data_IF_629074773315
#
_entry.id   IF_629074773315
#
_cell.length_a   1.000
_cell.length_b   1.000
_cell.length_c   1.000
_cell.angle_alpha   90.00
_cell.angle_beta   90.00
_cell.angle_gamma   90.00
#
_symmetry.space_group_name_H-M   'P 1'
#
loop_
_entity.id
_entity.type
_entity.pdbx_description
1 polymer ?
#
# COMPACT_ATOMS: atom_id res chain seq x y z
N UNK A 1 5.68 4.68 3.80
CA UNK A 1 5.69 3.70 3.12
C UNK A 1 6.83 2.58 3.09
N UNK A 2 7.90 2.14 4.43
CA UNK A 2 8.72 1.83 5.09
C UNK A 2 7.82 -0.56 4.98
N UNK A 3 8.20 -1.05 4.51
CA UNK A 3 7.53 -2.36 4.18
C UNK A 3 8.43 -3.44 4.62
N UNK A 4 8.22 -4.44 4.91
CA UNK A 4 8.80 -5.88 5.19
C UNK A 4 7.92 -6.97 4.41
N UNK A 5 8.06 -7.77 4.12
CA UNK A 5 7.99 -9.32 2.70
C UNK A 5 8.56 -10.36 3.47
N UNK A 6 8.30 -10.80 4.59
CA UNK A 6 9.02 -11.94 4.81
C UNK A 6 8.21 -13.56 4.15
N UNK A 7 8.23 -13.56 2.95
CA UNK A 7 7.42 -14.58 2.05
C UNK A 7 7.95 -16.15 2.72
N UNK A 8 6.81 -16.84 3.06
CA UNK A 8 7.37 -18.13 3.35
C UNK A 8 5.84 -18.76 3.55
N UNK A 9 6.08 -20.53 2.59
CA UNK A 9 4.47 -21.39 3.40
C UNK A 9 4.02 -21.09 4.16
N UNK A 10 2.98 -21.45 4.68
CA UNK A 10 2.00 -21.28 5.79
C UNK A 10 2.69 -22.25 6.73
N UNK A 11 2.91 -23.32 6.00
CA UNK A 11 3.50 -24.68 7.17
C UNK A 11 5.17 -24.29 7.69
N UNK A 12 5.63 -23.41 6.88
CA UNK A 12 6.57 -22.94 7.46
C UNK A 12 6.99 -21.36 8.07
N UNK A 13 5.89 -20.85 8.00
CA UNK A 13 5.57 -19.45 9.03
C UNK A 13 5.60 -19.88 9.97
N UNK A 14 6.43 -18.76 10.47
CA UNK A 14 6.07 -18.95 12.56
C UNK A 14 5.48 -17.64 12.81
N UNK A 15 5.12 -17.41 13.73
CA UNK A 15 4.00 -16.33 14.55
C UNK A 15 5.02 -15.19 14.78
N UNK A 16 6.40 -15.08 15.40
CA UNK A 16 7.65 -14.41 15.20
C UNK A 16 7.60 -13.03 13.71
N UNK A 17 7.60 -13.91 12.57
CA UNK A 17 8.15 -13.11 11.49
C UNK A 17 6.02 -12.78 11.05
N UNK A 18 5.57 -13.07 11.70
CA UNK A 18 3.91 -12.29 11.07
C UNK A 18 3.96 -11.54 11.76
N UNK A 19 4.04 -11.57 13.35
CA UNK A 19 4.30 -10.22 14.11
C UNK A 19 5.04 -9.17 13.30
N UNK A 20 6.28 -9.56 13.30
CA UNK A 20 7.85 -8.47 12.78
C UNK A 20 6.91 -8.06 10.83
N UNK A 21 6.36 -9.00 10.58
CA UNK A 21 5.45 -7.71 9.36
C UNK A 21 4.31 -6.95 9.82
N UNK A 22 3.50 -7.30 10.68
CA UNK A 22 2.65 -6.24 11.48
C UNK A 22 3.18 -5.73 11.94
N UNK A 23 4.49 -5.11 13.09
CA UNK A 23 4.81 -4.52 13.87
C UNK A 23 5.44 -3.54 12.60
N UNK A 24 6.39 -4.19 11.63
CA UNK A 24 6.80 -2.99 10.61
C UNK A 24 5.64 -2.32 9.55
N UNK A 25 4.86 -3.06 8.93
CA UNK A 25 4.14 -2.50 8.00
C UNK A 25 2.79 -1.75 8.32
N UNK A 26 2.18 -1.85 9.60
CA UNK A 26 1.29 -1.29 10.21
C UNK A 26 1.61 -0.89 11.59
N UNK A 27 2.23 -1.44 12.53
CA UNK A 27 2.48 -0.56 13.92
C UNK A 27 3.31 0.71 13.00
N UNK A 28 4.38 0.40 12.88
CA UNK A 28 5.20 1.86 11.53
C UNK A 28 4.29 3.13 10.91
N UNK A 29 3.55 2.67 10.50
CA UNK A 29 2.51 3.55 9.67
C UNK A 29 1.62 3.86 11.10
N UNK A 30 0.66 3.40 12.35
CA UNK A 30 0.19 3.99 13.01
C UNK A 30 1.48 5.28 14.00
N UNK A 31 1.89 5.10 14.40
CA UNK A 31 3.28 5.31 14.73
C UNK A 31 3.60 6.56 14.49
N UNK A 32 4.21 6.70 12.94
CA UNK A 32 4.27 7.64 11.79
C UNK A 32 2.72 9.15 12.10
N UNK A 33 1.84 8.56 11.82
CA UNK A 33 0.18 9.03 11.52
C UNK A 33 0.09 9.30 13.01
N UNK A 34 0.08 8.79 14.17
CA UNK A 34 -0.02 9.28 15.36
C UNK A 34 1.23 10.44 16.05
N UNK A 35 2.52 10.43 15.39
CA UNK A 35 3.04 11.69 15.79
C UNK A 35 3.10 12.82 15.34
N UNK A 36 2.27 13.12 14.12
CA UNK A 36 2.15 13.75 12.98
C UNK A 36 0.65 14.33 13.16
N UNK A 37 -0.13 14.01 13.83
CA UNK A 37 -2.04 14.19 13.32
C UNK A 37 -2.26 15.34 14.25
N UNK A 38 -1.67 15.84 15.40
CA UNK A 38 -2.19 16.97 16.31
C UNK A 38 -1.38 18.16 15.95
N UNK A 39 -0.19 18.28 15.28
CA UNK A 39 -0.10 18.91 14.42
C UNK A 39 -0.50 19.48 13.18
N UNK A 40 -1.38 18.30 12.54
CA UNK A 40 -1.90 18.63 11.38
C UNK A 40 -3.33 19.35 11.73
N UNK A 41 -4.19 18.64 12.63
CA UNK A 41 -5.29 19.15 13.23
C UNK A 41 -5.12 20.50 14.15
N UNK A 42 -4.21 20.80 14.79
CA UNK A 42 -4.01 22.39 15.19
C UNK A 42 -3.52 23.48 14.29
N UNK A 43 -3.03 22.77 12.70
CA UNK A 43 -3.19 23.99 11.75
C UNK A 43 -4.23 23.51 10.68
N UNK A 44 -4.98 23.11 11.16
CA UNK A 44 -6.66 22.74 10.33
C UNK A 44 -6.42 22.36 8.96
N UNK A 45 -4.73 21.80 8.78
CA UNK A 45 -4.63 21.53 7.30
C UNK A 45 -3.55 19.99 7.17
N UNK A 46 -3.76 18.86 6.61
CA UNK A 46 -3.25 17.37 6.64
C UNK A 46 -3.12 16.83 5.85
N UNK A 47 -2.55 16.05 5.31
CA UNK A 47 -2.62 14.83 4.03
C UNK A 47 -1.31 14.00 4.94
N UNK A 48 -2.35 12.80 4.82
CA UNK A 48 -1.55 11.23 5.19
C UNK A 48 -2.14 10.19 3.97
N UNK A 49 -1.70 9.83 3.43
CA UNK A 49 -1.30 8.55 2.15
C UNK A 49 -0.11 7.34 3.08
N UNK A 50 -1.34 6.46 2.72
CA UNK A 50 -1.12 5.14 3.24
C UNK A 50 -0.90 4.19 2.17
N UNK A 51 0.43 3.56 2.16
CA UNK A 51 0.50 2.89 0.89
C UNK A 51 0.46 1.18 1.26
N UNK A 52 -0.35 0.44 0.81
CA UNK A 52 -1.04 -0.88 0.48
C UNK A 52 -0.41 -1.42 -0.54
N UNK A 53 -1.19 -2.50 -0.84
CA UNK A 53 -0.95 -3.08 -1.94
C UNK A 53 -2.41 -3.44 -2.58
N UNK A 54 -2.63 -3.92 -4.39
CA UNK A 54 -3.43 -4.98 -4.75
C UNK A 54 -3.33 -6.41 -3.72
N UNK A 55 -2.83 -6.76 -2.82
CA UNK A 55 -2.64 -7.76 -2.22
C UNK A 55 -3.78 -7.39 -0.85
N UNK A 56 -3.10 -6.40 -0.33
CA UNK A 56 -4.22 -5.72 0.82
C UNK A 56 -6.21 -5.72 0.25
N UNK A 57 -6.57 -5.88 -0.84
CA UNK A 57 -8.02 -6.28 -1.71
C UNK A 57 -8.21 -7.38 -1.59
N UNK A 58 -7.21 -7.68 -3.22
CA UNK A 58 -7.52 -9.28 -3.67
C UNK A 58 -7.09 -10.16 -4.41
N UNK A 59 -5.51 -9.37 -4.31
CA UNK A 59 -4.87 -10.16 -5.09
C UNK A 59 -3.94 -11.03 -3.62
N UNK A 60 -4.07 -12.40 -4.21
CA UNK A 60 -3.72 -12.77 -3.07
C UNK A 60 -1.95 -14.38 -3.82
N UNK A 61 -0.98 -14.45 -3.20
CA UNK A 61 -0.38 -15.42 -3.27
C UNK A 61 0.22 -15.82 -2.26
N UNK A 62 0.64 -17.48 -2.18
CA UNK A 62 0.16 -18.34 -1.31
C UNK A 62 1.32 -18.00 0.20
N UNK A 63 2.89 -17.24 -0.28
CA UNK A 63 3.40 -17.04 1.01
C UNK A 63 3.49 -15.93 1.07
N UNK A 64 2.56 -15.02 0.91
CA UNK A 64 2.42 -13.95 1.47
C UNK A 64 1.65 -13.61 2.70
N UNK A 65 1.02 -14.29 3.15
CA UNK A 65 -0.12 -14.33 4.37
C UNK A 65 -0.17 -12.98 5.38
N UNK A 66 1.36 -12.77 5.86
CA UNK A 66 1.37 -11.99 7.09
C UNK A 66 1.44 -10.18 6.02
N UNK A 67 2.22 -10.57 4.67
CA UNK A 67 2.08 -8.80 4.15
C UNK A 67 0.34 -8.48 3.72
N UNK A 68 0.21 -9.96 3.00
CA UNK A 68 -1.49 -9.34 2.48
C UNK A 68 -2.31 -9.06 3.69
N UNK A 69 -2.53 -9.45 4.87
CA UNK A 69 -2.93 -9.37 6.54
C UNK A 69 -2.73 -7.62 6.79
N UNK A 70 -1.08 -7.43 6.22
CA UNK A 70 -0.66 -6.03 7.04
C UNK A 70 -1.36 -4.94 5.97
N UNK A 71 -1.30 -5.78 4.69
CA UNK A 71 -1.92 -4.06 3.77
C UNK A 71 -3.41 -3.74 3.89
N UNK A 72 -4.10 -5.14 3.79
CA UNK A 72 -5.45 -5.02 4.49
C UNK A 72 -5.92 -4.23 5.50
N UNK A 73 -4.89 -4.49 6.69
CA UNK A 73 -5.31 -3.70 7.87
C UNK A 73 -4.54 -1.96 7.60
N UNK A 74 -3.40 -1.82 6.51
CA UNK A 74 -3.65 -0.15 6.39
C UNK A 74 -4.85 0.55 5.43
N UNK A 75 -5.43 -0.74 5.11
CA UNK A 75 -6.53 0.21 4.34
C UNK A 75 -7.93 0.11 5.56
N UNK A 76 -7.90 -1.08 6.34
CA UNK A 76 -8.60 -0.63 7.52
C UNK A 76 -8.57 0.69 8.49
N UNK A 77 -7.16 0.99 8.63
CA UNK A 77 -7.02 2.06 9.18
C UNK A 77 -7.04 3.78 8.50
N UNK A 78 -6.85 3.50 7.17
CA UNK A 78 -7.11 4.80 6.61
C UNK A 78 -8.65 5.03 6.59
N UNK A 79 -9.46 4.14 6.82
CA UNK A 79 -11.08 4.49 6.48
C UNK A 79 -11.12 4.94 7.82
N UNK A 80 -11.12 4.90 9.35
CA UNK A 80 -10.72 5.14 10.80
C UNK A 80 -9.87 6.55 11.17
N UNK A 81 -8.80 6.49 10.77
CA UNK A 81 -8.23 8.13 10.64
C UNK A 81 -8.87 9.26 9.63
N UNK A 82 -9.37 8.50 8.43
CA UNK A 82 -10.00 9.69 8.19
C UNK A 82 -11.30 9.62 8.25
N UNK A 83 -11.96 9.04 9.50
CA UNK A 83 -13.15 9.38 10.02
C UNK A 83 -13.39 10.44 11.28
N UNK A 84 -11.64 9.98 11.76
CA UNK A 84 -11.75 10.38 12.82
C UNK A 84 -11.10 12.17 12.78
N UNK A 85 -10.37 11.88 11.94
CA UNK A 85 -9.87 13.28 11.65
C UNK A 85 -10.31 14.55 10.94
N UNK A 86 -11.52 13.95 9.88
CA UNK A 86 -11.84 14.83 8.91
C UNK A 86 -12.95 16.18 9.78
N UNK A 87 -12.75 17.49 9.26
CA UNK A 87 -12.79 17.85 8.09
C UNK A 87 -11.03 18.11 7.90
N UNK A 88 -10.33 18.22 8.80
CA UNK A 88 -9.12 18.52 8.82
C UNK A 88 -8.03 18.09 8.27
N UNK A 89 -7.70 16.51 8.19
CA UNK A 89 -6.96 16.36 7.19
C UNK A 89 -7.77 15.05 6.18
N UNK A 90 -7.11 15.28 4.95
CA UNK A 90 -7.35 14.44 4.34
C UNK A 90 -6.36 13.03 4.11
N UNK A 91 -7.04 11.80 4.55
CA UNK A 91 -6.67 10.27 4.75
C UNK A 91 -6.68 9.50 3.56
N UNK A 92 -6.14 8.95 2.85
CA UNK A 92 -6.42 8.10 1.29
C UNK A 92 -4.94 7.15 1.79
N UNK A 93 -5.48 6.11 0.83
CA UNK A 93 -4.81 5.02 0.32
C UNK A 93 -4.22 4.90 -1.10
N UNK A 94 -3.27 4.70 -1.08
CA UNK A 94 -2.73 4.05 -2.29
C UNK A 94 -2.35 2.84 -2.34
N UNK A 95 -3.04 1.81 -3.77
CA UNK A 95 -2.93 0.21 -3.76
C UNK A 95 -2.27 -0.36 -4.69
N UNK A 96 -0.44 -0.07 -4.64
CA UNK A 96 -0.37 -0.30 -5.68
C UNK A 96 -0.35 -1.85 -6.17
N UNK A 97 -0.19 -2.29 -7.87
CA UNK A 97 0.19 -3.68 -8.17
C UNK A 97 1.50 -4.19 -8.42
N UNK A 98 1.71 -4.48 -9.61
CA UNK A 98 3.48 -5.13 -9.73
C UNK A 98 3.68 -3.70 -10.49
N UNK A 99 5.06 -3.33 -9.79
CA UNK A 99 6.06 -2.03 -9.64
C UNK A 99 7.33 -2.64 -9.93
N UNK A 100 8.08 -2.41 -11.12
CA UNK A 100 9.27 -2.65 -11.53
C UNK A 100 10.36 -1.14 -10.71
N UNK A 101 10.23 -2.13 -9.07
CA UNK A 101 11.15 -1.32 -8.39
C UNK A 101 12.51 -2.37 -8.57
N UNK A 102 13.82 -1.96 -8.45
CA UNK A 102 15.27 -2.80 -8.74
C UNK A 102 14.65 -4.29 -7.74
N UNK A 103 14.64 -3.92 -6.66
CA UNK A 103 14.21 -5.52 -5.74
C UNK A 103 13.63 -5.85 -6.47
N UNK A 104 12.46 -5.67 -6.91
CA UNK A 104 11.25 -6.82 -7.49
C UNK A 104 12.28 -7.73 -8.39
N UNK A 105 12.93 -6.42 -9.72
CA UNK A 105 13.45 -7.09 -11.03
C UNK A 105 14.24 -7.84 -10.77
N UNK A 106 15.14 -7.85 -9.76
CA UNK A 106 16.30 -8.14 -9.57
C UNK A 106 15.86 -9.37 -8.75
N UNK A 107 14.87 -9.68 -7.73
CA UNK A 107 14.49 -10.98 -7.20
C UNK A 107 13.94 -11.88 -8.35
N UNK A 108 13.83 -11.54 -9.64
CA UNK A 108 12.49 -12.48 -10.34
C UNK A 108 13.50 -13.08 -11.74
N UNK A 109 13.07 -14.19 -12.28
CA UNK A 109 13.72 -14.44 -13.62
C UNK A 109 12.55 -13.90 -14.25
N UNK A 110 13.38 -14.41 -15.75
CA UNK A 110 12.78 -13.42 -16.88
C UNK A 110 11.07 -14.19 -17.44
N UNK A 111 11.24 -15.08 -17.19
CA UNK A 111 10.01 -16.10 -17.14
C UNK A 111 8.91 -15.30 -16.46
N UNK A 112 8.64 -15.61 -15.03
CA UNK A 112 8.30 -15.27 -14.20
C UNK A 112 7.87 -13.48 -14.24
N UNK A 113 8.83 -12.68 -14.90
CA UNK A 113 8.42 -11.48 -14.67
C UNK A 113 7.81 -11.12 -16.57
N UNK A 114 7.78 -11.76 -17.14
CA UNK A 114 6.78 -11.62 -18.57
C UNK A 114 5.77 -12.27 -18.12
N UNK A 115 5.45 -13.71 -17.30
CA UNK A 115 4.14 -13.85 -16.70
C UNK A 115 3.27 -12.85 -16.03
N UNK A 116 3.70 -12.27 -15.02
CA UNK A 116 3.30 -11.51 -14.45
C UNK A 116 2.50 -10.04 -15.63
N UNK A 117 3.66 -10.03 -15.85
CA UNK A 117 3.24 -8.23 -16.95
C UNK A 117 1.92 -8.67 -17.91
N UNK A 118 1.98 -10.50 -18.75
CA UNK A 118 0.58 -10.50 -19.15
C UNK A 118 -0.58 -10.59 -18.51
N UNK A 119 -0.98 -10.79 -17.28
CA UNK A 119 -1.89 -10.14 -16.24
C UNK A 119 -2.05 -9.11 -16.22
N UNK A 120 -1.23 -8.04 -16.48
CA UNK A 120 -1.83 -6.68 -16.48
C UNK A 120 -2.41 -6.22 -17.66
N UNK A 121 -3.02 -5.74 -17.59
CA UNK A 121 -4.07 -5.13 -19.04
C UNK A 121 -3.04 -4.44 -19.75
N UNK A 122 -2.49 -3.26 -19.41
CA UNK A 122 -1.50 -2.21 -19.99
C UNK A 122 0.02 -3.13 -20.24
N UNK A 123 -0.31 -4.07 -20.06
CA UNK A 123 1.19 -5.28 -20.84
C UNK A 123 2.45 -4.91 -20.09
N UNK A 124 2.81 -4.25 -19.13
CA UNK A 124 4.05 -3.92 -18.45
C UNK A 124 3.75 -3.59 -16.85
N UNK A 125 4.62 -4.04 -16.21
CA UNK A 125 4.73 -3.60 -14.40
C UNK A 125 4.55 -2.00 -14.66
N UNK A 126 4.15 -1.11 -13.43
CA UNK A 126 3.94 0.16 -13.40
C UNK A 126 5.88 0.39 -12.68
N UNK A 127 5.78 2.06 -12.84
CA UNK A 127 7.38 2.52 -12.58
C UNK A 127 7.05 3.28 -11.12
N UNK A 128 7.83 3.50 -10.38
CA UNK A 128 8.32 3.79 -9.02
C UNK A 128 7.32 5.56 -9.14
N UNK A 129 7.90 6.20 -10.70
CA UNK A 129 7.54 7.35 -10.50
C UNK A 129 6.06 7.74 -11.03
N UNK A 130 5.19 6.57 -11.59
CA UNK A 130 4.14 6.39 -11.62
C UNK A 130 3.50 6.40 -10.07
N UNK A 131 3.64 5.85 -9.36
CA UNK A 131 2.92 6.10 -7.80
C UNK A 131 3.37 7.04 -7.11
N UNK A 132 4.54 7.82 -7.69
CA UNK A 132 5.10 9.07 -6.49
C UNK A 132 4.01 10.41 -7.56
N UNK A 133 3.87 10.03 -8.53
CA UNK A 133 2.96 10.86 -9.03
C UNK A 133 1.36 11.22 -9.08
N UNK A 134 0.69 9.94 -8.80
CA UNK A 134 -0.42 9.94 -8.00
C UNK A 134 -0.60 10.76 -6.44
N UNK A 135 0.63 9.89 -5.27
CA UNK A 135 0.77 10.72 -4.18
C UNK A 135 1.07 11.59 -4.01
N UNK A 136 2.26 12.26 -5.26
CA UNK A 136 1.75 14.04 -5.20
C UNK A 136 0.66 14.70 -5.69
N UNK A 137 -0.18 14.25 -6.45
CA UNK A 137 -1.48 14.66 -6.57
C UNK A 137 -2.40 14.45 -5.56
N UNK A 138 -2.10 13.68 -4.90
CA UNK A 138 -3.26 13.22 -3.63
C UNK A 138 -2.68 14.58 -2.71
N UNK A 139 -1.70 14.53 -2.46
CA UNK A 139 -1.36 15.77 -1.31
C UNK A 139 -1.65 17.09 -1.97
N UNK A 140 -1.76 17.22 -2.86
CA UNK A 140 -1.95 18.57 -2.99
C UNK A 140 -3.38 18.87 -3.32
N UNK A 141 -3.55 20.85 -3.46
CA UNK A 141 -5.28 21.07 -3.06
C UNK A 141 -5.75 20.79 -4.06
N UNK A 142 -5.38 20.35 -5.35
CA UNK A 142 -6.29 19.68 -6.21
C UNK A 142 -7.05 18.10 -5.82
N UNK A 143 -7.03 17.84 -4.87
CA UNK A 143 -7.08 16.72 -3.80
C UNK A 143 -8.26 16.78 -3.13
N UNK A 144 -8.33 18.50 -2.72
CA UNK A 144 -9.35 18.00 -1.27
C UNK A 144 -10.37 17.29 -1.61
N UNK A 145 -11.39 17.43 -2.38
CA UNK A 145 -12.28 16.60 -2.22
C UNK A 145 -12.29 15.20 -1.78
N UNK A 146 -10.91 14.48 -1.95
CA UNK A 146 -10.47 13.11 -2.42
C UNK A 146 -10.17 12.76 -0.94
N UNK A 147 -11.02 12.10 0.36
CA UNK A 147 -10.87 11.72 1.29
C UNK A 147 -11.03 10.01 1.30
N UNK A 148 -10.88 9.20 2.41
CA UNK A 148 -11.05 8.19 2.84
C UNK A 148 -11.08 6.85 1.51
N UNK A 149 -10.53 7.53 0.46
CA UNK A 149 -10.51 6.58 -0.76
C UNK A 149 -9.12 5.34 -0.77
N UNK A 150 -9.47 4.47 -1.50
CA UNK A 150 -8.52 3.55 -1.60
C UNK A 150 -8.21 3.42 -3.32
N UNK A 151 -7.11 3.78 -3.48
CA UNK A 151 -6.74 4.31 -4.87
C UNK A 151 -5.42 3.13 -5.59
N UNK A 152 -6.62 2.12 -6.31
CA UNK A 152 -5.51 1.27 -7.22
C UNK A 152 -4.60 1.95 -8.29
N UNK A 153 -3.46 1.55 -8.36
CA UNK A 153 -2.54 1.96 -9.59
C UNK A 153 -1.52 0.30 -9.89
N UNK A 154 -2.15 -0.15 -11.07
CA UNK A 154 -1.66 -1.49 -11.21
C UNK A 154 -2.32 -1.77 -12.41
N UNK A 155 -2.57 -0.65 -13.21
CA UNK A 155 -2.39 -0.93 -14.63
C UNK A 155 -4.02 -1.79 -15.36
N UNK A 156 -4.45 -2.29 -14.22
CA UNK A 156 -5.40 -3.56 -14.69
C UNK A 156 -5.21 -4.41 -14.15
N UNK A 157 -4.57 -5.14 -13.44
CA UNK A 157 -3.91 -6.20 -12.89
C UNK A 157 -5.07 -7.41 -12.67
N UNK A 158 -4.98 -8.47 -13.78
CA UNK A 158 -6.26 -9.44 -13.15
C UNK A 158 -6.01 -9.83 -11.88
N UNK A 159 -7.02 -10.88 -11.26
CA UNK A 159 -7.10 -10.93 -9.89
C UNK A 159 -6.99 -9.86 -8.81
N UNK A 160 -6.81 -8.67 -9.08
CA UNK A 160 -6.98 -8.01 -8.22
C UNK A 160 -8.58 -7.06 -8.56
N UNK A 161 -9.55 -7.36 -8.94
CA UNK A 161 -10.74 -6.95 -9.01
C UNK A 161 -11.49 -7.46 -7.74
#
# INVERSE_FOLDING_TARGET
NAAVDLSNLFHLKNAEEFKRTLDVNVVGAFNCSKRVYKHMLDQEYGRIINISSTNGINTYYPMCIDYDASKAALISMTHNLAAEFGPYINVNCVAPGFIGTDNELDGYDEEFLKEETEKIMVKRYGKPEEVAYLVRFLISDEANFINNSIIRIDGGQMGSC
#
